data_IF_689001013022
#
_entry.id   IF_689001013022
#
_cell.length_a   1.000
_cell.length_b   1.000
_cell.length_c   1.000
_cell.angle_alpha   90.00
_cell.angle_beta   90.00
_cell.angle_gamma   90.00
#
_symmetry.space_group_name_H-M   'P 1'
#
loop_
_entity.id
_entity.type
_entity.pdbx_description
1 polymer ?
#
# COMPACT_ATOMS: atom_id res chain seq x y z
N UNK A 1 6.00 -28.63 -7.42
CA UNK A 1 6.12 -27.29 -8.74
C UNK A 1 7.33 -27.07 -8.69
N UNK A 2 7.56 -26.57 -10.11
CA UNK A 2 9.37 -26.91 -10.59
C UNK A 2 9.77 -25.19 -9.96
N UNK A 3 11.24 -25.10 -9.05
CA UNK A 3 11.52 -23.93 -8.56
C UNK A 3 11.72 -23.07 -10.01
N UNK A 4 10.96 -21.43 -9.77
CA UNK A 4 11.67 -20.76 -10.71
C UNK A 4 13.03 -19.73 -10.33
N UNK A 5 13.75 -19.30 -11.19
CA UNK A 5 14.48 -18.40 -11.01
C UNK A 5 14.45 -16.75 -10.37
N UNK A 6 14.83 -16.65 -9.14
CA UNK A 6 14.29 -15.34 -8.39
C UNK A 6 14.41 -13.93 -9.20
N UNK A 7 13.08 -13.36 -9.35
CA UNK A 7 13.42 -12.07 -10.09
C UNK A 7 14.40 -10.90 -9.13
N UNK A 8 14.75 -11.29 -8.06
CA UNK A 8 15.98 -10.80 -6.88
C UNK A 8 16.61 -11.12 -7.38
N UNK A 9 18.13 -11.39 -7.26
CA UNK A 9 19.11 -12.31 -7.65
C UNK A 9 19.47 -12.64 -5.45
N UNK A 10 18.90 -12.09 -4.47
CA UNK A 10 19.00 -12.55 -3.17
C UNK A 10 17.80 -13.00 -2.51
N UNK A 11 16.86 -13.24 -2.82
CA UNK A 11 15.54 -14.24 -2.74
C UNK A 11 15.85 -14.91 -2.35
N UNK A 12 15.64 -16.16 -1.66
CA UNK A 12 14.76 -17.69 -1.39
C UNK A 12 14.27 -17.60 -2.24
N UNK A 13 13.86 -18.85 -2.83
CA UNK A 13 12.73 -19.21 -3.47
C UNK A 13 11.78 -20.38 -2.56
N UNK A 14 10.74 -19.81 -2.24
CA UNK A 14 9.49 -20.42 -1.94
C UNK A 14 8.40 -20.76 -2.97
N UNK A 15 7.84 -21.00 -3.97
CA UNK A 15 6.95 -21.32 -4.68
C UNK A 15 5.00 -21.11 -3.94
N UNK A 16 4.59 -20.20 -4.16
CA UNK A 16 3.19 -20.51 -3.88
C UNK A 16 2.26 -20.66 -5.09
N UNK A 17 1.03 -21.68 -4.57
CA UNK A 17 0.68 -22.42 -5.63
C UNK A 17 -0.70 -21.17 -6.73
N UNK A 18 -0.96 -20.43 -5.37
CA UNK A 18 -1.43 -19.46 -5.43
C UNK A 18 -1.40 -18.44 -6.55
N UNK A 19 -1.25 -18.47 -7.73
CA UNK A 19 -1.27 -17.58 -8.99
C UNK A 19 -1.97 -17.58 -10.19
N UNK A 20 -1.81 -16.95 -10.82
CA UNK A 20 -2.47 -17.22 -12.42
C UNK A 20 -1.59 -16.46 -13.22
N UNK A 21 -1.96 -16.35 -14.66
CA UNK A 21 -1.23 -15.22 -15.56
C UNK A 21 -2.04 -13.81 -15.06
N UNK A 22 -1.42 -13.03 -15.41
CA UNK A 22 -2.05 -10.87 -15.61
C UNK A 22 -2.89 -11.21 -16.36
N UNK A 23 -4.20 -10.80 -16.10
CA UNK A 23 -5.47 -10.59 -16.80
C UNK A 23 -5.33 -9.54 -18.07
N UNK A 24 -6.17 -9.38 -19.12
CA UNK A 24 -5.70 -8.26 -20.13
C UNK A 24 -4.46 -7.89 -20.47
N UNK A 25 -3.67 -8.41 -20.44
CA UNK A 25 -1.86 -8.66 -21.46
C UNK A 25 -1.10 -7.42 -20.19
N UNK A 26 -1.87 -6.95 -19.03
CA UNK A 26 -1.28 -5.98 -17.62
C UNK A 26 -0.15 -6.42 -17.31
N UNK A 27 0.48 -5.05 -17.00
CA UNK A 27 1.91 -5.55 -16.47
C UNK A 27 2.06 -5.19 -15.09
N UNK A 28 3.05 -4.86 -13.98
CA UNK A 28 2.92 -4.19 -12.83
C UNK A 28 3.35 -2.85 -13.66
N UNK A 29 2.80 -1.92 -12.43
CA UNK A 29 2.68 -0.81 -12.80
C UNK A 29 2.40 -0.08 -11.28
N UNK A 30 1.94 -0.73 -10.13
CA UNK A 30 1.58 -0.30 -8.96
C UNK A 30 2.58 -1.59 -7.71
N UNK A 31 2.95 -0.92 -6.94
CA UNK A 31 3.74 -1.72 -5.53
C UNK A 31 2.78 -1.61 -4.20
N UNK A 32 2.42 -3.02 -3.91
CA UNK A 32 1.63 -2.60 -2.79
C UNK A 32 2.29 -3.56 -1.31
N UNK A 33 2.14 -2.72 -0.44
CA UNK A 33 2.99 -3.38 0.93
C UNK A 33 1.48 -3.17 1.69
N UNK A 34 2.52 -4.66 2.26
CA UNK A 34 1.17 -5.04 3.65
C UNK A 34 2.58 -5.28 4.78
N UNK A 35 1.28 -5.70 5.78
CA UNK A 35 2.06 -6.81 6.79
C UNK A 35 1.44 -7.86 7.18
N UNK A 36 1.55 -8.99 7.59
CA UNK A 36 1.75 -10.34 7.30
C UNK A 36 0.28 -10.40 8.21
N UNK A 37 0.30 -10.22 9.47
CA UNK A 37 -0.66 -10.18 10.77
C UNK A 37 -0.84 -11.31 11.38
N UNK A 38 0.62 -11.92 11.39
CA UNK A 38 0.54 -13.73 12.18
C UNK A 38 1.50 -13.83 13.03
N UNK A 39 1.64 -14.51 13.54
CA UNK A 39 2.84 -14.35 14.73
C UNK A 39 4.31 -14.54 14.16
N UNK A 40 4.62 -15.42 12.98
CA UNK A 40 5.86 -15.49 12.60
C UNK A 40 5.63 -15.47 11.60
N UNK A 41 6.90 -15.31 10.71
CA UNK A 41 7.32 -14.84 9.32
C UNK A 41 7.08 -16.60 8.47
N UNK A 42 7.22 -17.29 9.38
CA UNK A 42 7.25 -19.02 9.20
C UNK A 42 6.23 -19.70 9.07
N UNK A 43 5.12 -18.56 9.81
CA UNK A 43 3.76 -19.09 10.04
C UNK A 43 3.11 -18.76 8.84
N UNK A 44 3.57 -16.93 8.10
CA UNK A 44 3.04 -16.80 7.35
C UNK A 44 3.39 -17.07 5.88
N UNK A 45 4.62 -17.41 5.54
CA UNK A 45 5.20 -18.06 4.37
C UNK A 45 4.47 -19.31 4.15
N UNK A 46 4.09 -20.43 5.16
CA UNK A 46 3.58 -21.53 4.99
C UNK A 46 2.04 -21.18 4.59
N UNK A 47 1.58 -19.99 5.33
CA UNK A 47 0.47 -19.96 5.01
C UNK A 47 -0.01 -19.51 3.62
N UNK A 48 0.40 -18.51 2.71
CA UNK A 48 0.86 -17.87 1.59
C UNK A 48 1.02 -19.02 0.91
N UNK A 49 1.81 -20.10 0.61
CA UNK A 49 2.55 -21.12 0.47
C UNK A 49 1.09 -22.48 -0.08
N UNK A 50 0.23 -22.59 0.91
CA UNK A 50 -0.84 -23.57 0.92
C UNK A 50 -1.96 -23.20 0.31
N UNK A 51 -2.18 -24.01 -0.61
CA UNK A 51 -3.47 -24.21 -1.66
C UNK A 51 -4.67 -23.72 -1.31
N UNK A 52 -4.87 -24.35 0.20
CA UNK A 52 -6.02 -24.14 0.66
C UNK A 52 -6.23 -22.29 1.02
N UNK A 53 -5.11 -21.81 1.14
CA UNK A 53 -5.04 -20.09 1.36
C UNK A 53 -6.15 -19.89 0.50
N UNK A 54 -6.09 -19.92 -0.53
CA UNK A 54 -6.88 -18.77 -2.03
C UNK A 54 -5.97 -17.49 -1.68
N UNK A 55 -4.73 -17.39 -1.62
CA UNK A 55 -3.85 -15.93 -1.34
C UNK A 55 -2.50 -16.51 -1.55
N UNK A 56 -1.83 -14.96 -2.03
CA UNK A 56 -0.12 -15.19 -2.31
C UNK A 56 0.54 -13.65 -2.53
N UNK A 57 1.61 -14.12 -2.01
CA UNK A 57 2.64 -12.51 -2.25
C UNK A 57 3.91 -13.10 -3.33
N UNK A 58 4.14 -11.78 -3.76
CA UNK A 58 5.42 -12.27 -4.83
C UNK A 58 6.19 -12.52 -3.67
N UNK A 59 6.78 -11.35 -2.66
CA UNK A 59 7.72 -11.62 -1.81
C UNK A 59 7.04 -11.49 0.02
N UNK A 60 8.13 -12.33 0.52
CA UNK A 60 7.91 -12.10 2.03
C UNK A 60 9.15 -11.63 2.41
N UNK A 61 9.03 -10.06 3.38
CA UNK A 61 10.25 -10.09 4.19
C UNK A 61 10.31 -9.80 5.05
N UNK A 62 12.09 -10.92 5.93
CA UNK A 62 11.51 -11.15 7.28
C UNK A 62 12.04 -9.68 8.10
N UNK A 63 11.70 -9.87 9.36
CA UNK A 63 12.46 -9.11 10.45
C UNK A 63 13.90 -8.95 10.36
N UNK A 64 15.04 -9.92 9.93
CA UNK A 64 15.80 -10.28 10.05
C UNK A 64 16.79 -9.85 8.43
N UNK A 65 15.89 -8.73 7.73
CA UNK A 65 16.12 -8.57 6.30
C UNK A 65 16.21 -9.90 5.23
N UNK A 66 15.64 -11.02 5.84
CA UNK A 66 15.57 -12.79 4.75
C UNK A 66 14.42 -12.05 3.58
N UNK A 67 14.56 -12.14 2.36
CA UNK A 67 13.61 -11.92 1.63
C UNK A 67 13.42 -13.31 0.55
N UNK A 68 11.97 -13.91 1.03
CA UNK A 68 11.59 -14.76 0.34
C UNK A 68 10.45 -14.86 -1.04
N UNK A 69 10.90 -14.93 -2.56
CA UNK A 69 10.22 -15.11 -3.47
C UNK A 69 9.20 -16.07 -3.46
N UNK A 70 7.70 -15.57 -3.56
CA UNK A 70 6.75 -16.92 -3.73
C UNK A 70 6.07 -16.91 -5.03
N UNK A 71 5.85 -15.91 -5.97
CA UNK A 71 5.59 -16.10 -7.17
C UNK A 71 6.37 -14.89 -7.77
N UNK A 72 6.63 -15.24 -9.30
CA UNK A 72 7.24 -14.99 -9.92
C UNK A 72 6.79 -13.68 -10.73
N UNK A 73 7.63 -12.41 -10.84
CA UNK A 73 6.73 -11.00 -11.06
C UNK A 73 6.24 -10.71 -12.54
N UNK A 74 6.19 -12.17 -13.24
CA UNK A 74 5.63 -12.18 -14.60
C UNK A 74 4.09 -12.43 -14.26
N UNK A 75 3.71 -12.91 -13.15
CA UNK A 75 3.01 -13.99 -12.60
C UNK A 75 1.88 -12.83 -12.29
N UNK A 76 0.54 -13.28 -11.67
CA UNK A 76 -0.35 -12.51 -10.99
C UNK A 76 -0.69 -13.27 -9.58
N UNK A 77 -0.14 -12.49 -8.64
CA UNK A 77 -0.21 -12.99 -7.54
C UNK A 77 -1.71 -12.53 -6.63
N UNK A 78 -1.91 -13.62 -5.46
CA UNK A 78 -3.59 -13.05 -5.43
C UNK A 78 -3.36 -11.92 -3.82
N UNK A 79 -2.72 -11.00 -3.54
CA UNK A 79 -3.02 -10.16 -2.70
C UNK A 79 -4.09 -9.22 -2.41
N UNK A 80 -4.28 -8.31 -3.32
CA UNK A 80 -4.61 -7.43 -3.14
C UNK A 80 -6.75 -7.25 -2.96
N UNK A 81 -6.72 -8.64 -3.11
CA UNK A 81 -8.82 -8.73 -2.99
C UNK A 81 -9.66 -7.84 -3.87
N UNK A 82 -10.37 -7.36 -3.33
CA UNK A 82 -11.67 -6.62 -3.44
C UNK A 82 -10.47 -5.15 -3.25
N UNK A 83 -10.68 -4.27 -4.38
CA UNK A 83 -10.01 -3.63 -3.99
C UNK A 83 -9.81 -2.15 -5.15
N UNK A 84 -9.62 -0.89 -5.48
CA UNK A 84 -9.46 0.11 -6.18
C UNK A 84 -8.22 1.12 -6.16
N UNK A 85 -7.83 1.15 -7.11
CA UNK A 85 -7.27 2.65 -7.53
C UNK A 85 -6.96 3.18 -8.53
N UNK A 86 -7.32 4.61 -8.65
CA UNK A 86 -7.00 5.38 -10.15
C UNK A 86 -8.63 4.67 -11.46
N UNK A 87 -9.65 4.50 -10.70
CA UNK A 87 -10.54 3.40 -11.56
C UNK A 87 -9.93 2.17 -11.81
N UNK A 88 -8.88 1.72 -11.55
CA UNK A 88 -8.39 0.39 -12.12
C UNK A 88 -9.35 -0.75 -11.03
N UNK A 89 -9.76 -1.81 -10.84
CA UNK A 89 -10.33 -2.99 -9.53
C UNK A 89 -10.03 -4.03 -9.73
N UNK A 90 -8.70 -4.49 -10.85
CA UNK A 90 -8.28 -6.12 -10.81
C UNK A 90 -6.58 -5.80 -10.33
N UNK A 91 -6.43 -5.42 -9.31
CA UNK A 91 -5.19 -4.81 -9.11
C UNK A 91 -4.26 -5.86 -9.13
N UNK A 92 -4.50 -6.54 -8.50
CA UNK A 92 -3.56 -8.06 -8.70
C UNK A 92 -3.02 -7.94 -9.93
N UNK A 93 -4.04 -7.75 -10.90
CA UNK A 93 -3.41 -8.16 -12.42
C UNK A 93 -2.49 -7.20 -12.80
N UNK A 94 -1.89 -6.06 -11.89
CA UNK A 94 -1.06 -4.92 -12.43
C UNK A 94 -0.53 -4.37 -11.26
N UNK A 95 0.03 -4.91 -10.48
CA UNK A 95 0.75 -4.91 -8.96
C UNK A 95 1.86 -6.18 -8.51
N UNK A 96 2.80 -5.60 -7.70
CA UNK A 96 3.21 -6.39 -7.11
C UNK A 96 2.69 -6.44 -5.44
N UNK A 97 2.77 -7.49 -4.76
CA UNK A 97 2.81 -7.32 -3.66
C UNK A 97 4.09 -8.04 -3.03
N UNK A 98 4.21 -7.47 -1.58
CA UNK A 98 4.92 -7.49 -0.65
C UNK A 98 4.38 -7.71 0.74
N UNK A 99 4.35 -9.05 1.29
CA UNK A 99 4.42 -8.97 2.63
C UNK A 99 5.34 -8.53 3.67
N UNK A 100 5.66 -7.84 4.52
CA UNK A 100 6.40 -7.52 5.60
C UNK A 100 5.85 -8.43 6.92
N UNK A 101 6.77 -8.87 7.33
CA UNK A 101 6.99 -9.51 8.18
C UNK A 101 6.27 -9.43 9.95
N UNK A 102 5.17 -8.46 10.19
CA UNK A 102 5.17 -7.77 11.46
C UNK A 102 3.45 -8.22 11.93
N UNK A 103 3.44 -8.25 13.00
CA UNK A 103 2.14 -9.10 13.84
C UNK A 103 0.78 -7.94 13.35
N UNK A 104 1.15 -6.88 13.43
CA UNK A 104 0.15 -5.99 13.46
C UNK A 104 -0.85 -5.46 14.81
N UNK A 105 -1.86 -4.85 14.81
CA UNK A 105 -2.27 -4.01 15.83
C UNK A 105 -3.00 -5.41 16.96
N UNK A 106 -3.22 -6.94 16.34
CA UNK A 106 -4.21 -7.97 17.16
C UNK A 106 -2.77 -8.60 17.73
N UNK A 107 -1.25 -8.07 17.44
CA UNK A 107 -0.29 -9.26 18.19
C UNK A 107 0.99 -7.79 18.51
N UNK A 108 0.19 -6.22 18.94
CA UNK A 108 0.88 -5.74 19.92
C UNK A 108 1.56 -4.84 18.95
N UNK A 109 1.25 -4.87 17.32
CA UNK A 109 1.83 -3.80 16.10
C UNK A 109 3.28 -3.34 16.50
N UNK A 110 4.33 -4.34 17.09
CA UNK A 110 5.27 -3.91 16.85
C UNK A 110 6.02 -3.16 16.01
N UNK A 111 7.09 -2.38 16.06
CA UNK A 111 8.24 -1.32 14.97
C UNK A 111 8.91 -2.33 13.95
N UNK A 112 9.04 -1.79 12.91
CA UNK A 112 9.42 -2.78 11.71
C UNK A 112 10.97 -2.37 12.32
N UNK A 113 11.71 -3.87 12.15
CA UNK A 113 13.42 -3.70 12.60
C UNK A 113 14.15 -2.49 11.59
N UNK A 114 14.96 -1.85 11.75
CA UNK A 114 15.72 -1.28 10.84
C UNK A 114 16.33 -2.31 9.09
N UNK A 115 16.77 -3.49 9.70
CA UNK A 115 17.40 -3.88 8.88
C UNK A 115 16.35 -5.06 8.05
N UNK A 116 15.32 -5.27 8.38
CA UNK A 116 14.02 -5.33 7.51
C UNK A 116 13.77 -4.40 6.68
N UNK A 117 13.84 -2.85 6.79
CA UNK A 117 13.42 -1.95 6.31
C UNK A 117 14.61 -1.56 5.09
N UNK A 118 15.62 -1.81 5.75
CA UNK A 118 16.45 -1.84 4.85
C UNK A 118 16.42 -2.68 3.63
N UNK A 119 16.34 -4.07 3.85
CA UNK A 119 15.96 -4.83 2.97
C UNK A 119 14.81 -4.69 2.20
N UNK A 120 13.81 -4.20 2.33
CA UNK A 120 12.40 -3.46 1.46
C UNK A 120 12.73 -2.67 1.05
N UNK A 121 13.77 -1.56 1.18
CA UNK A 121 14.23 -0.84 0.38
C UNK A 121 14.82 -1.08 -0.82
N UNK A 122 15.89 -2.05 -0.84
CA UNK A 122 16.66 -2.54 -2.06
C UNK A 122 15.83 -3.08 -2.82
N UNK A 123 15.08 -4.20 -2.07
CA UNK A 123 13.68 -5.03 -2.73
C UNK A 123 12.81 -4.30 -3.82
N UNK A 124 12.25 -3.04 -2.98
CA UNK A 124 11.62 -2.11 -3.64
C UNK A 124 12.25 -0.87 -4.70
N UNK A 125 13.33 -0.90 -4.42
CA UNK A 125 14.36 -0.17 -5.15
C UNK A 125 14.63 -0.91 -6.96
N UNK A 126 14.42 -2.57 -6.49
CA UNK A 126 14.93 -3.08 -8.02
C UNK A 126 13.66 -3.00 -8.36
N UNK A 127 12.43 -3.98 -7.87
CA UNK A 127 10.96 -3.61 -8.57
C UNK A 127 10.48 -2.46 -9.19
N UNK A 128 10.69 -0.81 -8.88
CA UNK A 128 10.83 -0.17 -9.34
C UNK A 128 11.17 0.21 -10.47
N UNK A 129 12.44 0.08 -10.48
CA UNK A 129 13.38 0.50 -11.78
C UNK A 129 12.99 -1.26 -12.38
N UNK A 130 13.18 -1.87 -12.81
CA UNK A 130 12.42 -3.12 -13.45
C UNK A 130 11.15 -3.37 -13.89
N UNK A 131 10.00 -2.52 -13.62
CA UNK A 131 8.57 -2.17 -14.19
C UNK A 131 8.59 -0.86 -14.24
N UNK A 132 9.52 0.25 -14.29
CA UNK A 132 9.31 1.87 -14.14
C UNK A 132 8.06 2.29 -13.62
N UNK A 133 7.95 1.53 -12.35
CA UNK A 133 6.68 2.50 -11.70
C UNK A 133 6.89 3.84 -11.17
N UNK A 134 5.81 4.50 -11.41
CA UNK A 134 5.92 5.71 -10.83
C UNK A 134 6.03 5.87 -9.32
N UNK A 135 6.76 7.14 -8.59
CA UNK A 135 6.79 6.98 -6.85
C UNK A 135 5.20 7.08 -6.47
N UNK A 136 3.79 7.56 -6.87
CA UNK A 136 2.47 7.43 -6.45
C UNK A 136 1.88 6.20 -6.54
N UNK A 137 2.62 5.11 -7.25
CA UNK A 137 2.13 4.03 -7.73
C UNK A 137 2.78 2.64 -6.31
N UNK A 138 3.39 3.21 -5.39
CA UNK A 138 3.97 2.40 -4.46
C UNK A 138 2.71 3.01 -3.40
N UNK A 139 2.12 2.14 -2.43
CA UNK A 139 1.09 2.21 -2.17
C UNK A 139 1.12 1.30 -0.92
N UNK A 140 0.40 1.40 0.32
CA UNK A 140 -0.09 0.50 1.00
C UNK A 140 -1.56 -0.06 0.67
N UNK A 141 -1.94 -1.55 0.99
CA UNK A 141 -3.02 -1.90 0.91
C UNK A 141 -4.19 -1.26 1.32
N UNK A 142 -4.05 -0.91 2.67
CA UNK A 142 -5.22 0.51 2.84
C UNK A 142 -5.74 1.06 2.35
N UNK A 143 -4.82 1.72 1.27
CA UNK A 143 -4.87 3.30 -0.10
C UNK A 143 -5.70 2.29 -1.09
N UNK A 144 -5.70 0.87 -1.38
CA UNK A 144 -6.67 0.35 -2.29
C UNK A 144 -7.65 -0.38 -1.45
N UNK A 145 -7.75 -0.69 -0.51
CA UNK A 145 -9.09 -0.93 0.02
C UNK A 145 -9.03 -0.64 1.64
N UNK A 146 -9.56 0.47 1.40
CA UNK A 146 -9.85 1.29 2.29
C UNK A 146 -10.84 0.65 3.78
N UNK A 147 -11.89 0.29 3.22
CA UNK A 147 -13.12 -0.09 3.74
C UNK A 147 -12.66 -1.98 4.51
N UNK A 148 -11.55 -2.44 4.15
CA UNK A 148 -11.15 -3.88 4.60
C UNK A 148 -10.07 -3.95 5.25
N UNK A 149 -8.77 -2.83 4.69
CA UNK A 149 -7.60 -3.20 5.27
C UNK A 149 -7.37 -2.38 6.09
N UNK A 150 -6.05 -2.11 6.80
CA UNK A 150 -5.55 -1.10 7.40
C UNK A 150 -3.27 -1.04 7.04
N UNK A 151 -3.18 -2.30 6.36
CA UNK A 151 -2.01 -2.90 6.44
C UNK A 151 -1.54 -1.70 5.44
N UNK A 152 0.21 -1.39 5.41
CA UNK A 152 0.63 -1.72 6.87
C UNK A 152 0.46 -0.76 7.94
N UNK A 153 -0.52 -0.19 8.47
CA UNK A 153 -0.64 0.74 9.50
C UNK A 153 0.46 2.01 9.58
N UNK A 154 -0.17 2.63 10.43
CA UNK A 154 0.49 3.90 10.86
C UNK A 154 1.87 4.17 11.32
N UNK A 155 2.54 3.15 11.59
CA UNK A 155 3.62 2.34 12.43
C UNK A 155 4.93 2.47 11.29
N UNK A 156 4.31 2.00 9.84
CA UNK A 156 5.47 1.74 8.47
C UNK A 156 5.76 2.70 8.45
N UNK A 157 7.22 3.06 7.89
CA UNK A 157 8.31 4.08 8.27
C UNK A 157 7.90 4.79 6.75
N UNK A 158 7.37 5.21 6.19
CA UNK A 158 7.00 5.78 4.80
C UNK A 158 7.85 6.68 4.57
N UNK A 159 8.45 7.66 5.42
CA UNK A 159 9.22 8.95 5.48
C UNK A 159 10.64 8.35 5.17
N UNK A 160 11.14 7.11 5.34
CA UNK A 160 12.19 6.29 5.28
C UNK A 160 12.58 5.51 3.71
N UNK A 161 11.29 5.39 3.26
CA UNK A 161 11.19 4.46 1.66
C UNK A 161 11.04 5.90 1.53
N UNK A 162 10.61 6.73 1.44
CA UNK A 162 10.95 8.07 0.44
C UNK A 162 11.94 8.95 0.57
N UNK A 163 12.98 9.02 1.45
CA UNK A 163 14.20 9.54 1.52
C UNK A 163 15.17 8.60 0.96
N UNK A 164 15.33 7.29 0.38
CA UNK A 164 15.85 6.73 -0.30
C UNK A 164 15.17 6.55 -1.87
N UNK A 165 14.09 7.10 -2.04
CA UNK A 165 14.17 7.12 -3.62
C UNK A 165 12.83 6.24 -4.06
N UNK A 166 11.99 5.60 -2.68
CA UNK A 166 11.08 4.91 -2.98
C UNK A 166 9.71 4.99 -2.51
N UNK A 167 8.61 5.49 -3.45
CA UNK A 167 7.48 5.97 -2.84
C UNK A 167 7.11 7.79 -3.09
N UNK A 168 5.93 7.93 -3.04
CA UNK A 168 5.82 9.16 -3.12
C UNK A 168 5.03 9.95 -1.74
N UNK A 169 5.82 10.67 -0.90
CA UNK A 169 5.47 11.45 0.64
C UNK A 169 5.75 12.85 0.71
N UNK A 170 5.20 13.52 1.10
CA UNK A 170 5.10 14.63 1.54
C UNK A 170 5.52 15.07 3.52
N UNK A 171 6.24 15.46 3.73
CA UNK A 171 5.98 16.57 5.35
C UNK A 171 4.64 16.86 5.84
N UNK A 172 3.75 15.91 6.61
CA UNK A 172 2.66 16.36 6.90
C UNK A 172 2.69 17.80 7.32
N UNK A 173 1.68 18.35 7.39
CA UNK A 173 0.85 19.58 7.81
C UNK A 173 1.18 19.48 9.12
N UNK A 174 1.33 20.32 10.10
CA UNK A 174 1.53 19.85 12.02
C UNK A 174 -0.09 19.71 11.85
N UNK A 175 -0.55 19.43 13.27
CA UNK A 175 -1.94 18.97 13.44
C UNK A 175 -2.21 20.52 14.13
N UNK A 176 -3.52 20.88 14.09
CA UNK A 176 -3.52 22.04 14.50
C UNK A 176 -5.10 22.51 14.63
N UNK A 177 -5.89 22.61 15.74
CA UNK A 177 -6.97 23.07 15.65
C UNK A 177 -7.62 24.06 14.52
N UNK A 178 -8.95 24.11 14.07
CA UNK A 178 -9.84 24.55 12.78
C UNK A 178 -10.52 23.82 12.34
N UNK A 179 -11.06 23.97 11.25
CA UNK A 179 -12.12 24.27 10.13
C UNK A 179 -11.79 22.46 9.97
N UNK A 180 -12.95 21.90 10.12
CA UNK A 180 -12.39 20.38 9.32
C UNK A 180 -13.90 20.05 8.88
N UNK A 181 -13.55 18.36 8.59
CA UNK A 181 -15.18 17.38 7.77
C UNK A 181 -14.91 16.37 8.13
N UNK A 182 -16.25 15.81 8.81
CA UNK A 182 -16.26 14.62 9.64
C UNK A 182 -17.93 14.36 8.81
N UNK A 183 -18.14 13.01 9.71
CA UNK A 183 -19.10 12.26 9.14
C UNK A 183 -20.32 12.80 9.37
N UNK A 184 -21.08 13.17 8.36
CA UNK A 184 -22.37 14.23 8.29
C UNK A 184 -22.39 15.37 7.70
N UNK A 185 -21.14 15.86 7.65
CA UNK A 185 -21.24 17.05 7.02
C UNK A 185 -21.43 16.85 5.49
N UNK A 186 -21.95 17.94 4.39
CA UNK A 186 -22.61 18.15 3.18
C UNK A 186 -21.92 19.16 2.71
N UNK A 187 -21.58 19.14 1.36
CA UNK A 187 -21.56 20.51 0.33
C UNK A 187 -20.48 20.74 -0.62
N UNK A 188 -20.26 21.61 -1.41
CA UNK A 188 -19.22 21.96 -2.37
C UNK A 188 -18.05 21.85 -1.61
N UNK A 189 -17.52 22.17 -0.25
CA UNK A 189 -16.11 22.26 0.27
C UNK A 189 -16.16 20.30 0.37
N UNK A 190 -17.37 19.50 0.66
CA UNK A 190 -16.78 18.13 1.02
C UNK A 190 -16.88 17.55 -0.61
N UNK A 191 -17.53 18.40 -1.37
CA UNK A 191 -16.99 17.74 -2.96
C UNK A 191 -15.69 17.90 -3.41
N UNK A 192 -15.46 18.87 -2.63
CA UNK A 192 -13.74 19.29 -3.32
C UNK A 192 -12.60 18.21 -2.98
N UNK A 193 -12.91 18.00 -1.57
CA UNK A 193 -11.99 17.45 -0.90
C UNK A 193 -11.94 15.78 -1.46
N UNK A 194 -13.30 15.42 -1.60
CA UNK A 194 -13.29 13.89 -2.02
C UNK A 194 -12.59 14.03 -3.93
N UNK A 195 -12.76 15.32 -4.47
CA UNK A 195 -12.05 15.25 -5.98
C UNK A 195 -10.40 15.19 -5.91
N UNK A 196 -10.43 15.74 -4.43
CA UNK A 196 -8.80 15.51 -4.26
C UNK A 196 -8.16 14.29 -4.08
N UNK A 197 -9.01 13.50 -3.31
CA UNK A 197 -8.86 12.32 -2.90
C UNK A 197 -8.92 11.40 -4.38
N UNK A 198 -9.61 11.69 -5.29
CA UNK A 198 -9.96 10.87 -6.23
C UNK A 198 -9.23 11.09 -7.61
N UNK A 199 -8.76 12.53 -7.36
CA UNK A 199 -7.45 12.87 -8.47
C UNK A 199 -6.29 12.57 -7.83
N UNK A 200 -5.88 12.20 -6.33
CA UNK A 200 -4.79 11.45 -5.93
C UNK A 200 -4.47 9.38 -6.03
N UNK A 201 -5.79 8.86 -6.53
CA UNK A 201 -6.03 7.77 -6.44
C UNK A 201 -7.43 6.86 -5.65
N UNK A 202 -7.63 7.45 -4.75
CA UNK A 202 -8.58 6.77 -3.61
C UNK A 202 -10.17 6.35 -4.90
N UNK A 203 -10.55 5.69 -4.12
CA UNK A 203 -12.04 4.87 -4.89
C UNK A 203 -13.25 5.79 -4.36
N UNK A 204 -13.15 6.69 -3.94
CA UNK A 204 -14.20 7.50 -2.71
C UNK A 204 -15.36 7.84 -4.26
N UNK A 205 -16.87 8.23 -3.42
CA UNK A 205 -17.80 8.76 -4.21
C UNK A 205 -17.21 10.39 -4.12
N UNK A 206 -17.58 11.36 -5.45
CA UNK A 206 -17.80 12.47 -5.47
C UNK A 206 -19.49 12.86 -5.45
N UNK A 207 -20.00 12.93 -4.46
CA UNK A 207 -21.38 13.25 -4.00
C UNK A 207 -21.67 14.55 -3.18
N UNK A 208 -20.06 14.85 -2.43
CA UNK A 208 -20.59 16.19 -1.60
C UNK A 208 -21.17 15.82 -0.04
N UNK A 209 -21.17 14.17 0.38
CA UNK A 209 -21.58 14.37 1.07
C UNK A 209 -20.77 13.22 1.65
N UNK A 210 -20.47 13.49 3.13
CA UNK A 210 -19.40 12.92 3.72
C UNK A 210 -19.46 11.75 4.65
N UNK A 211 -19.82 10.47 3.73
CA UNK A 211 -20.03 9.72 4.02
C UNK A 211 -19.15 8.63 4.80
N UNK A 212 -19.72 6.83 4.72
CA UNK A 212 -18.38 5.98 5.86
C UNK A 212 -17.49 5.86 4.43
N UNK A 213 -17.70 5.95 2.98
CA UNK A 213 -16.59 5.66 2.01
C UNK A 213 -15.33 7.22 2.00
N UNK A 214 -16.06 8.11 2.40
CA UNK A 214 -15.25 9.29 2.27
C UNK A 214 -14.54 9.05 3.69
N UNK A 215 -15.27 8.87 5.24
CA UNK A 215 -14.53 8.87 6.01
C UNK A 215 -13.66 7.48 6.10
N UNK A 216 -13.67 6.56 5.40
CA UNK A 216 -12.54 5.17 5.49
C UNK A 216 -11.62 5.88 4.53
N UNK A 217 -11.14 6.44 3.10
CA UNK A 217 -10.38 7.09 2.46
C UNK A 217 -9.41 8.03 3.40
N UNK A 218 -10.52 8.64 3.76
CA UNK A 218 -9.42 10.02 5.18
C UNK A 218 -8.55 8.98 5.75
N UNK A 219 -9.55 7.76 6.40
CA UNK A 219 -7.93 7.16 7.88
C UNK A 219 -6.99 6.20 7.08
N UNK A 220 -7.74 6.17 5.77
CA UNK A 220 -6.32 5.16 4.83
C UNK A 220 -5.28 6.41 4.29
N UNK A 221 -5.51 7.69 4.21
CA UNK A 221 -4.82 8.55 3.50
C UNK A 221 -4.23 8.44 4.92
N UNK A 222 -4.68 9.19 5.90
CA UNK A 222 -3.95 9.64 7.29
C UNK A 222 -2.52 8.39 7.73
N UNK A 223 -3.49 7.29 7.77
CA UNK A 223 -2.10 5.62 7.75
C UNK A 223 -1.09 5.76 7.01
N UNK A 224 -1.05 6.61 5.50
CA UNK A 224 -0.21 6.52 5.07
C UNK A 224 0.89 8.11 5.01
N UNK A 225 0.20 9.33 4.75
CA UNK A 225 0.72 10.67 4.82
C UNK A 225 0.79 11.19 6.05
N UNK A 226 -0.40 11.06 7.42
CA UNK A 226 -0.06 12.11 8.03
C UNK A 226 -0.20 10.94 9.43
N UNK A 227 0.36 10.22 9.74
CA UNK A 227 0.30 8.95 10.40
C UNK A 227 -0.27 9.03 12.42
N UNK A 228 0.39 10.15 12.74
CA UNK A 228 0.66 11.36 13.70
C UNK A 228 -1.04 10.77 14.79
N UNK A 229 -2.22 11.01 13.86
CA UNK A 229 -3.18 11.00 14.47
C UNK A 229 -4.43 10.88 13.27
N UNK A 230 -5.03 9.14 13.44
CA UNK A 230 -5.75 8.50 12.14
C UNK A 230 -7.38 8.82 13.12
N UNK A 231 -7.72 9.45 12.58
CA UNK A 231 -9.39 9.39 13.45
C UNK A 231 -10.24 9.64 12.12
N UNK A 232 -10.24 9.60 11.03
CA UNK A 232 -11.20 10.02 10.01
C UNK A 232 -11.55 11.28 9.84
N UNK A 233 -11.11 12.31 10.63
CA UNK A 233 -11.77 13.72 10.84
C UNK A 233 -10.53 14.39 9.56
N UNK A 234 -11.23 14.95 8.18
CA UNK A 234 -10.49 15.58 7.43
C UNK A 234 -9.54 16.72 7.96
N UNK A 235 -9.26 17.32 8.95
CA UNK A 235 -8.33 19.02 9.43
C UNK A 235 -7.96 19.35 8.73
N UNK A 236 -7.81 20.43 9.08
CA UNK A 236 -6.68 21.59 8.30
C UNK A 236 -5.81 21.07 7.92
N UNK A 237 -4.73 19.98 8.41
CA UNK A 237 -3.23 19.15 8.84
C UNK A 237 -3.55 18.02 7.55
N UNK A 238 -4.88 17.53 7.99
CA UNK A 238 -5.11 15.87 6.96
C UNK A 238 -5.06 17.03 5.23
N UNK A 239 -6.19 17.83 5.05
CA UNK A 239 -5.94 18.77 3.95
C UNK A 239 -5.07 19.45 2.93
N UNK A 240 -4.65 20.58 3.90
CA UNK A 240 -2.85 20.67 3.79
C UNK A 240 -2.30 19.83 2.93
N UNK A 241 -1.84 18.71 3.68
CA UNK A 241 -1.27 17.45 3.35
C UNK A 241 -1.33 16.67 2.07
N UNK A 242 -3.05 16.50 1.50
CA UNK A 242 -3.29 16.19 0.23
C UNK A 242 -2.86 17.20 -0.95
N UNK A 243 -3.30 18.60 -0.48
CA UNK A 243 -2.55 19.54 -1.64
C UNK A 243 -1.30 19.13 -1.44
N UNK A 244 -0.96 19.26 -0.63
CA UNK A 244 0.34 19.30 -0.60
C UNK A 244 1.54 17.85 -1.76
N UNK A 245 0.71 16.85 -1.39
CA UNK A 245 0.99 15.80 -2.30
C UNK A 245 0.53 16.03 -3.71
N UNK A 246 -0.68 15.93 -3.78
CA UNK A 246 -1.13 16.63 -5.50
C UNK A 246 -0.35 17.69 -6.21
N UNK A 247 -0.18 18.55 -5.20
CA UNK A 247 1.32 19.52 -6.12
C UNK A 247 2.37 19.15 -5.97
N UNK A 248 2.71 18.01 -5.40
CA UNK A 248 4.70 17.55 -5.57
C UNK A 248 4.72 16.17 -6.43
N UNK A 249 3.43 15.65 -7.11
CA UNK A 249 2.96 14.47 -8.56
C UNK A 249 3.91 14.64 -9.48
N UNK A 250 4.81 14.54 -9.75
CA UNK A 250 5.66 14.27 -10.98
C UNK A 250 4.48 14.84 -12.32
N UNK A 251 5.13 15.45 -12.96
CA UNK A 251 4.65 16.23 -14.67
C UNK A 251 4.48 14.78 -15.24
N UNK A 252 3.32 14.90 -15.33
CA UNK A 252 3.19 14.12 -16.78
C UNK A 252 4.29 14.73 -17.95
N UNK A 253 4.98 13.38 -18.13
CA UNK A 253 5.89 13.82 -19.47
C UNK A 253 4.92 12.90 -20.38
N UNK A 254 4.43 13.59 -21.28
CA UNK A 254 3.82 12.85 -22.69
C UNK A 254 4.84 11.94 -23.48
#
# INVERSE_FOLDING_TARGET
MSAFEPDQLRADVHASPNFGPRKDGKHPSILILHYTGMETGEAAESWLANPQSEVSAHYVVYENGRIVQMVPESERAWHAGQSSWKGETDINSCSIGIEIVNGGPLLGFPDFPGQQIDALIDLCKGIVARHRMRPESVLAHSDIAPARKIDPGEKFPWPVLHEAGVGHWVSPSPVRGGRFFSLGDQGQPVEALQSMLALYGYGVPIDGVFGSSTQLGILAFQRHFRPEKVDGVADISTIETLHKLLSALPAITA
#
